data_IF_022491593330
#
_entry.id   IF_022491593330
#
_cell.length_a   1.000
_cell.length_b   1.000
_cell.length_c   1.000
_cell.angle_alpha   90.00
_cell.angle_beta   90.00
_cell.angle_gamma   90.00
#
_symmetry.space_group_name_H-M   'P 1'
#
loop_
_entity.id
_entity.type
_entity.pdbx_description
1 polymer ?
#
# COMPACT_ATOMS: atom_id res chain seq x y z
N UNK A 1 12.88 6.04 -68.42
CA UNK A 1 13.50 5.59 -67.07
C UNK A 1 13.60 6.16 -65.86
N UNK A 2 13.36 7.72 -65.79
CA UNK A 2 13.42 8.58 -64.41
C UNK A 2 12.29 8.08 -63.68
N UNK A 3 10.96 7.46 -64.14
CA UNK A 3 10.09 6.55 -63.16
C UNK A 3 10.35 5.93 -62.18
N UNK A 4 11.38 4.73 -62.71
CA UNK A 4 11.32 3.31 -61.88
C UNK A 4 12.56 3.72 -60.87
N UNK A 5 13.74 4.96 -61.44
CA UNK A 5 14.50 5.34 -60.65
C UNK A 5 13.74 6.32 -58.90
N UNK A 6 12.62 6.81 -59.09
CA UNK A 6 12.26 7.91 -57.89
C UNK A 6 11.06 6.30 -57.14
N UNK A 7 10.80 5.91 -57.59
CA UNK A 7 10.14 4.37 -56.94
C UNK A 7 11.09 3.82 -56.28
N UNK A 8 12.57 3.48 -57.08
CA UNK A 8 13.17 2.63 -55.75
C UNK A 8 13.48 3.62 -54.80
N UNK A 9 14.11 4.50 -55.14
CA UNK A 9 14.33 5.85 -53.78
C UNK A 9 13.27 6.28 -52.85
N UNK A 10 12.07 6.06 -53.38
CA UNK A 10 10.58 5.73 -52.17
C UNK A 10 10.86 4.67 -51.78
N UNK A 11 11.21 3.36 -51.80
CA UNK A 11 11.15 2.03 -51.27
C UNK A 11 12.34 2.05 -50.72
N UNK A 12 13.73 2.12 -50.42
CA UNK A 12 14.44 2.81 -49.94
C UNK A 12 14.45 3.35 -49.08
N UNK A 13 13.45 4.58 -48.74
CA UNK A 13 12.98 5.44 -47.58
C UNK A 13 12.50 4.50 -46.68
N UNK A 14 10.97 4.49 -47.29
CA UNK A 14 10.02 3.43 -46.44
C UNK A 14 10.63 2.43 -45.86
N UNK A 15 11.41 1.65 -46.43
CA UNK A 15 12.25 0.70 -45.79
C UNK A 15 13.27 0.65 -44.76
N UNK A 16 13.82 1.99 -44.64
CA UNK A 16 14.81 2.27 -43.79
C UNK A 16 13.98 3.55 -42.39
N UNK A 17 12.39 3.80 -42.78
CA UNK A 17 11.54 3.91 -41.84
C UNK A 17 10.76 3.05 -41.23
N UNK A 18 10.32 2.29 -41.89
CA UNK A 18 10.11 1.33 -41.45
C UNK A 18 11.19 -0.03 -40.35
N UNK A 19 12.52 0.17 -40.63
CA UNK A 19 13.42 -0.20 -39.64
C UNK A 19 13.64 0.55 -38.12
N UNK A 20 13.60 1.66 -38.45
CA UNK A 20 13.62 3.17 -37.67
C UNK A 20 12.69 2.62 -36.69
N UNK A 21 11.13 2.69 -37.09
CA UNK A 21 10.20 2.24 -36.43
C UNK A 21 10.04 0.93 -35.65
N UNK A 22 10.41 -0.07 -36.15
CA UNK A 22 10.97 -1.51 -36.10
C UNK A 22 12.12 -1.79 -34.58
N UNK A 23 13.03 -0.49 -34.56
CA UNK A 23 13.84 -0.79 -33.50
C UNK A 23 13.48 0.15 -32.10
N UNK A 24 12.77 1.07 -32.69
CA UNK A 24 12.01 2.09 -31.31
C UNK A 24 10.86 1.13 -30.50
N UNK A 25 10.39 0.59 -31.87
CA UNK A 25 8.77 -0.46 -30.90
C UNK A 25 9.60 -1.85 -29.97
N UNK A 26 10.65 -2.02 -30.65
CA UNK A 26 11.41 -3.25 -30.00
C UNK A 26 12.26 -3.04 -28.39
N UNK A 27 12.48 -1.37 -28.48
CA UNK A 27 13.14 -0.26 -27.43
C UNK A 27 11.96 -0.58 -26.44
N UNK A 28 11.15 0.14 -26.64
CA UNK A 28 9.95 0.40 -26.10
C UNK A 28 9.62 -0.90 -25.30
N UNK A 29 9.18 -1.96 -25.58
CA UNK A 29 9.04 -3.05 -25.35
C UNK A 29 10.31 -3.79 -23.90
N UNK A 30 11.05 -3.72 -24.60
CA UNK A 30 12.34 -3.94 -23.33
C UNK A 30 12.40 -2.81 -22.50
N UNK A 31 12.25 -1.45 -22.54
CA UNK A 31 12.04 -1.10 -21.48
C UNK A 31 11.05 -0.77 -20.20
N UNK A 32 9.82 -1.56 -21.08
CA UNK A 32 8.02 -1.87 -20.17
C UNK A 32 8.72 -3.29 -19.30
N UNK A 33 9.41 -4.19 -20.26
CA UNK A 33 9.61 -5.46 -19.49
C UNK A 33 10.95 -4.72 -18.35
N UNK A 34 11.28 -4.55 -18.27
CA UNK A 34 12.79 -3.72 -17.38
C UNK A 34 11.52 -3.43 -15.96
N UNK A 35 11.10 -2.40 -16.43
CA UNK A 35 10.11 -1.46 -15.38
C UNK A 35 9.11 -2.68 -14.91
N UNK A 36 8.61 -3.75 -15.14
CA UNK A 36 7.79 -4.35 -14.47
C UNK A 36 8.56 -5.72 -13.92
N UNK A 37 9.66 -5.70 -14.11
CA UNK A 37 10.96 -6.54 -13.37
C UNK A 37 11.06 -5.13 -12.09
N UNK A 38 11.31 -4.89 -11.97
CA UNK A 38 11.60 -3.30 -11.07
C UNK A 38 10.64 -3.62 -9.87
N UNK A 39 9.64 -3.66 -10.24
CA UNK A 39 8.16 -3.11 -9.76
C UNK A 39 7.84 -4.85 -9.06
N UNK A 40 8.04 -5.68 -9.74
CA UNK A 40 8.11 -7.12 -8.99
C UNK A 40 9.33 -7.04 -7.90
N UNK A 41 9.94 -6.91 -7.76
CA UNK A 41 11.13 -6.69 -6.95
C UNK A 41 10.88 -5.89 -5.85
N UNK A 42 10.56 -4.76 -6.23
CA UNK A 42 10.26 -3.78 -5.02
C UNK A 42 8.90 -4.12 -4.36
N UNK A 43 7.83 -4.50 -5.18
CA UNK A 43 6.76 -5.40 -4.52
C UNK A 43 7.41 -6.41 -3.27
N UNK A 44 8.28 -7.29 -3.35
CA UNK A 44 8.51 -8.91 -3.47
C UNK A 44 9.53 -7.98 -2.38
N UNK A 45 9.94 -7.28 -2.10
CA UNK A 45 10.99 -6.44 -1.04
C UNK A 45 10.09 -5.65 0.12
N UNK A 46 9.02 -4.94 -0.46
CA UNK A 46 7.92 -4.72 0.71
C UNK A 46 7.55 -5.70 1.18
N UNK A 47 6.61 -6.94 0.70
CA UNK A 47 6.05 -7.81 1.42
C UNK A 47 6.88 -8.46 2.39
N UNK A 48 8.16 -8.55 1.72
CA UNK A 48 9.06 -9.88 2.86
C UNK A 48 9.79 -8.39 4.24
N UNK A 49 9.37 -7.38 3.78
CA UNK A 49 9.53 -6.55 5.32
C UNK A 49 8.49 -6.92 6.25
N UNK A 50 9.83 -6.92 7.42
CA UNK A 50 8.83 -7.41 8.83
C UNK A 50 8.09 -6.40 9.69
N UNK A 51 8.58 -5.07 9.52
CA UNK A 51 8.25 -4.08 9.98
C UNK A 51 7.74 -3.21 9.61
N UNK A 52 6.29 -2.94 9.92
CA UNK A 52 4.90 -2.30 9.24
C UNK A 52 5.60 -0.85 8.85
N UNK A 53 5.90 0.00 7.70
CA UNK A 53 6.22 1.12 8.27
C UNK A 53 4.39 2.00 7.63
N UNK A 54 4.53 2.75 8.33
CA UNK A 54 3.55 3.91 8.36
C UNK A 54 4.20 5.50 7.57
N UNK A 55 3.54 5.77 6.64
CA UNK A 55 3.78 6.49 5.46
C UNK A 55 3.67 8.38 6.34
N UNK A 56 2.44 8.04 7.45
CA UNK A 56 2.85 9.62 8.85
C UNK A 56 2.62 9.07 9.54
N UNK A 57 2.88 10.38 10.42
CA UNK A 57 3.51 10.06 12.01
C UNK A 57 2.14 9.87 12.95
N UNK A 58 1.00 9.46 12.07
CA UNK A 58 -0.50 9.53 12.84
C UNK A 58 -0.52 8.23 11.78
N UNK A 59 -1.53 7.07 12.60
CA UNK A 59 -2.67 6.55 12.13
C UNK A 59 -3.84 5.95 12.94
N UNK A 60 -4.65 6.46 12.05
CA UNK A 60 -5.79 6.10 13.04
C UNK A 60 -7.20 5.50 12.80
N UNK A 61 -7.87 5.02 13.35
CA UNK A 61 -9.55 4.12 13.48
C UNK A 61 -10.49 5.18 13.09
N UNK A 62 -11.32 5.33 11.98
CA UNK A 62 -12.40 5.95 12.03
C UNK A 62 -13.79 5.09 11.80
N UNK A 63 -14.40 5.82 12.87
CA UNK A 63 -15.65 4.50 13.24
C UNK A 63 -16.72 5.42 12.59
N UNK A 64 -16.66 6.65 11.47
CA UNK A 64 -17.71 6.73 10.73
C UNK A 64 -18.83 7.37 11.50
N UNK A 65 -19.18 7.90 12.54
CA UNK A 65 -19.78 8.82 13.54
C UNK A 65 -21.02 7.05 14.03
N UNK A 66 -20.02 6.00 14.11
CA UNK A 66 -21.35 4.97 14.41
C UNK A 66 -20.91 4.32 16.15
N UNK A 67 -19.98 5.35 16.43
CA UNK A 67 -19.40 5.14 18.05
C UNK A 67 -19.43 6.63 18.48
N UNK A 68 -20.36 7.20 19.51
CA UNK A 68 -20.10 8.78 19.82
C UNK A 68 -19.12 8.71 21.12
N UNK A 69 -18.33 9.68 21.51
CA UNK A 69 -17.53 10.26 21.95
C UNK A 69 -17.46 9.59 23.01
N UNK A 70 -18.83 9.46 23.67
CA UNK A 70 -18.85 8.69 25.47
C UNK A 70 -18.53 7.73 25.27
N UNK A 71 -18.61 7.15 24.00
CA UNK A 71 -18.21 5.21 24.17
C UNK A 71 -16.91 4.97 24.11
N UNK A 72 -16.11 5.72 23.75
CA UNK A 72 -14.63 6.01 23.79
C UNK A 72 -13.97 5.62 25.05
N UNK A 73 -14.58 6.22 26.03
CA UNK A 73 -14.34 5.72 27.58
C UNK A 73 -14.32 4.57 28.16
N UNK A 74 -12.98 4.62 28.27
CA UNK A 74 -12.98 2.92 28.77
C UNK A 74 -12.05 2.12 27.65
N UNK A 75 -11.96 2.66 26.49
CA UNK A 75 -10.95 1.88 25.66
C UNK A 75 -9.91 1.40 26.00
N UNK A 76 -9.42 0.40 25.80
CA UNK A 76 -8.32 -0.48 25.77
C UNK A 76 -7.36 -0.60 24.20
N UNK A 77 -6.75 -0.66 24.04
CA UNK A 77 -5.41 -0.75 22.48
C UNK A 77 -4.63 -1.57 23.13
N UNK A 78 -4.45 -2.81 22.77
CA UNK A 78 -3.62 -3.95 22.89
C UNK A 78 -2.53 -4.51 22.14
N UNK A 79 -1.16 -4.33 22.11
CA UNK A 79 -0.42 -4.35 20.72
C UNK A 79 0.00 -6.15 21.84
N UNK A 80 -0.25 -7.18 20.21
CA UNK A 80 0.34 -8.89 21.16
C UNK A 80 1.58 -8.90 19.91
N UNK A 81 2.63 -9.21 20.42
CA UNK A 81 4.06 -9.50 19.92
C UNK A 81 4.67 -10.86 20.65
N UNK A 82 4.30 -11.80 19.92
CA UNK A 82 4.99 -13.23 20.59
C UNK A 82 4.18 -14.06 21.93
N UNK A 83 3.60 -13.51 21.85
CA UNK A 83 2.69 -13.85 23.56
C UNK A 83 3.14 -12.80 24.62
N UNK A 84 3.38 -11.87 24.04
CA UNK A 84 3.61 -10.51 25.01
C UNK A 84 2.77 -9.84 24.84
N UNK A 85 1.86 -8.81 25.52
CA UNK A 85 0.80 -8.38 25.37
C UNK A 85 1.35 -7.06 26.15
N UNK A 86 1.12 -5.82 25.62
CA UNK A 86 1.48 -4.27 26.49
C UNK A 86 0.23 -3.43 25.73
N UNK A 87 -0.23 -2.09 26.13
CA UNK A 87 -1.07 -1.04 25.97
C UNK A 87 0.09 0.31 24.76
N UNK A 88 -1.25 0.13 23.85
CA UNK A 88 -0.81 1.18 22.64
C UNK A 88 -1.52 2.68 23.56
N UNK A 89 -0.79 3.47 23.88
CA UNK A 89 -1.46 5.07 23.85
C UNK A 89 -2.09 5.55 22.43
N UNK A 90 -3.06 6.20 22.58
CA UNK A 90 -3.87 7.00 21.85
C UNK A 90 -4.31 8.08 22.02
N UNK A 91 -5.35 8.68 21.45
CA UNK A 91 -5.90 9.41 21.56
C UNK A 91 -6.67 9.75 21.17
N UNK A 92 -7.85 10.21 21.36
CA UNK A 92 -9.74 10.53 20.68
C UNK A 92 -9.59 11.95 19.90
N UNK A 93 -10.24 12.06 18.76
CA UNK A 93 -10.86 13.23 18.18
C UNK A 93 -12.02 12.78 17.53
N UNK A 94 -13.02 13.41 18.05
CA UNK A 94 -14.34 13.32 17.37
C UNK A 94 -14.46 11.32 17.37
N UNK A 95 -14.21 11.25 16.59
CA UNK A 95 -15.09 9.34 16.35
C UNK A 95 -13.72 8.70 16.15
N UNK A 96 -12.87 9.20 15.88
CA UNK A 96 -11.43 8.47 16.04
C UNK A 96 -10.22 8.25 16.82
N UNK A 97 -10.07 7.18 16.92
CA UNK A 97 -8.89 6.83 17.71
C UNK A 97 -7.37 6.74 16.91
N UNK A 98 -6.76 7.67 17.23
CA UNK A 98 -5.81 8.13 16.50
C UNK A 98 -4.28 7.26 17.65
N UNK A 99 -3.55 7.09 16.63
CA UNK A 99 -2.30 6.37 17.19
C UNK A 99 -0.57 6.90 16.89
N UNK A 100 0.35 7.24 17.43
CA UNK A 100 1.59 7.25 16.65
C UNK A 100 1.91 6.27 17.10
N UNK A 101 2.70 5.90 15.35
CA UNK A 101 3.13 4.59 14.75
C UNK A 101 4.83 4.71 15.51
N UNK A 102 5.21 5.53 15.80
CA UNK A 102 6.63 5.92 16.83
C UNK A 102 6.78 4.87 18.33
N UNK A 103 5.90 5.30 18.40
CA UNK A 103 5.26 4.40 20.00
C UNK A 103 5.03 2.60 19.36
N UNK A 104 5.02 2.39 18.77
CA UNK A 104 4.86 1.14 18.38
C UNK A 104 5.36 0.52 17.52
N UNK A 105 6.37 -0.54 17.77
CA UNK A 105 7.08 -1.44 16.37
C UNK A 105 6.51 -2.36 15.96
N UNK A 106 5.65 -2.02 15.03
CA UNK A 106 4.35 -3.11 14.47
C UNK A 106 5.08 -3.69 13.48
N UNK A 107 4.97 -4.89 13.77
CA UNK A 107 5.29 -6.13 12.74
C UNK A 107 4.30 -6.88 11.92
N UNK A 108 4.35 -7.65 11.25
CA UNK A 108 3.44 -8.42 10.03
C UNK A 108 2.78 -9.68 10.71
N UNK A 109 3.67 -10.06 11.75
CA UNK A 109 2.61 -11.07 12.49
C UNK A 109 2.07 -10.53 13.91
N UNK A 110 1.96 -9.35 14.29
CA UNK A 110 1.64 -9.10 15.45
C UNK A 110 0.29 -8.89 15.33
N UNK A 111 -0.45 -8.80 16.51
CA UNK A 111 -1.77 -8.45 16.22
C UNK A 111 -2.40 -7.30 17.43
N UNK A 112 -3.29 -6.27 16.86
CA UNK A 112 -3.69 -5.21 17.76
C UNK A 112 -5.36 -5.87 18.14
N UNK A 113 -5.27 -5.05 19.16
CA UNK A 113 -6.56 -5.64 19.61
C UNK A 113 -7.01 -4.36 20.05
N UNK A 114 -8.98 -3.75 19.60
CA UNK A 114 -9.24 -2.47 20.25
C UNK A 114 -10.39 -2.91 20.70
N UNK A 115 -10.59 -2.31 22.24
CA UNK A 115 -11.74 -3.03 23.03
C UNK A 115 -12.39 -1.73 23.42
N UNK A 116 -13.82 -1.90 23.06
CA UNK A 116 -14.46 -0.66 23.63
C UNK A 116 -15.85 -1.21 24.42
N UNK A 117 -15.70 -0.64 25.56
CA UNK A 117 -16.76 -0.66 26.56
C UNK A 117 -16.49 -2.21 26.74
N UNK A 118 -15.80 -2.99 27.49
CA UNK A 118 -15.62 -4.35 27.32
C UNK A 118 -16.33 -5.23 26.74
N UNK A 119 -17.03 -5.03 25.79
CA UNK A 119 -18.02 -5.74 25.01
C UNK A 119 -17.46 -5.83 24.13
N UNK A 120 -17.34 -4.65 22.73
CA UNK A 120 -16.92 -4.70 21.20
C UNK A 120 -15.41 -4.89 21.53
N UNK A 121 -14.91 -5.28 20.42
CA UNK A 121 -13.70 -5.58 20.19
C UNK A 121 -13.18 -5.63 18.73
N UNK A 122 -12.34 -4.71 17.74
CA UNK A 122 -11.68 -5.23 16.59
C UNK A 122 -10.32 -5.96 16.86
N UNK A 123 -10.17 -6.61 15.96
CA UNK A 123 -8.48 -7.46 16.06
C UNK A 123 -7.99 -7.43 14.50
N UNK A 124 -7.28 -6.92 14.54
CA UNK A 124 -6.43 -6.73 13.25
C UNK A 124 -4.77 -7.57 13.73
N UNK A 125 -4.71 -7.93 12.30
CA UNK A 125 -3.43 -9.27 12.30
C UNK A 125 -3.08 -9.35 10.99
N UNK A 126 -2.17 -9.68 10.34
CA UNK A 126 -1.55 -10.63 9.08
C UNK A 126 -1.48 -8.56 8.49
N UNK A 127 -0.65 -7.74 8.89
CA UNK A 127 -0.09 -6.38 8.66
C UNK A 127 0.78 -6.75 7.70
N UNK A 128 0.45 -6.27 6.69
CA UNK A 128 1.42 -5.92 5.58
C UNK A 128 1.99 -4.79 4.49
N UNK A 129 3.20 -4.58 4.27
CA UNK A 129 3.73 -3.72 3.30
C UNK A 129 3.44 -3.91 2.45
N UNK A 130 3.13 -2.49 1.61
CA UNK A 130 2.66 -2.58 -0.25
C UNK A 130 3.81 -1.97 -0.78
N UNK A 131 4.50 -1.94 -2.20
CA UNK A 131 5.56 -1.07 -2.74
C UNK A 131 4.58 0.21 -3.26
N UNK A 132 5.32 1.44 -2.51
CA UNK A 132 4.36 2.88 -3.29
C UNK A 132 5.09 3.35 -4.63
N UNK A 133 4.51 4.03 -5.48
CA UNK A 133 4.86 4.34 -6.52
C UNK A 133 4.54 5.79 -6.91
N UNK A 134 5.42 6.85 -7.53
CA UNK A 134 4.96 8.25 -7.86
C UNK A 134 5.12 7.96 -9.47
N UNK A 135 4.01 7.84 -9.91
CA UNK A 135 4.26 7.55 -11.19
C UNK A 135 4.65 6.01 -11.92
N UNK A 136 5.89 5.61 -12.27
CA UNK A 136 6.51 4.81 -12.28
C UNK A 136 7.35 4.88 -11.85
N UNK A 137 8.24 5.07 -10.99
CA UNK A 137 9.07 5.34 -10.03
C UNK A 137 9.02 5.15 -8.16
N UNK A 138 9.39 3.91 -7.76
CA UNK A 138 9.59 3.31 -6.89
C UNK A 138 10.04 4.58 -5.71
N UNK A 139 9.17 4.77 -4.85
CA UNK A 139 9.02 5.55 -3.77
C UNK A 139 9.93 4.84 -2.23
N UNK A 140 8.61 4.18 -1.73
CA UNK A 140 9.31 3.44 -0.48
C UNK A 140 8.00 2.04 -0.36
N UNK A 141 8.45 1.50 0.77
CA UNK A 141 7.62 0.93 1.29
C UNK A 141 6.62 1.13 2.47
N UNK A 142 5.76 0.95 2.11
CA UNK A 142 4.30 1.59 3.24
C UNK A 142 3.11 0.61 3.42
N UNK A 143 2.46 0.64 4.50
CA UNK A 143 1.47 -0.07 5.51
C UNK A 143 0.40 -0.16 3.77
N UNK A 144 0.28 -1.00 3.55
CA UNK A 144 -0.83 -1.67 2.42
C UNK A 144 -2.49 -2.22 2.74
N UNK A 145 -2.32 -3.31 3.67
CA UNK A 145 -3.19 -4.11 4.51
C UNK A 145 -3.02 -4.94 5.58
N UNK A 146 -4.47 -5.19 5.91
CA UNK A 146 -4.38 -5.75 7.23
C UNK A 146 -5.71 -7.17 7.27
N UNK A 147 -6.31 -7.70 7.75
CA UNK A 147 -7.11 -8.80 8.28
C UNK A 147 -8.14 -7.59 9.26
N UNK A 148 -8.74 -7.34 9.90
CA UNK A 148 -9.81 -7.01 10.50
C UNK A 148 -11.25 -7.84 10.90
N UNK A 149 -11.18 -8.27 12.19
CA UNK A 149 -11.80 -9.51 12.18
C UNK A 149 -11.79 -10.61 11.17
N UNK A 150 -11.33 -11.38 11.13
CA UNK A 150 -10.28 -11.85 9.71
C UNK A 150 -11.15 -11.62 8.14
N UNK A 151 -11.58 -10.83 7.67
CA UNK A 151 -11.57 -9.95 6.76
C UNK A 151 -10.73 -8.85 6.46
N UNK A 152 -10.03 -9.44 5.12
CA UNK A 152 -8.98 -8.36 4.34
C UNK A 152 -9.54 -7.17 4.21
N UNK A 153 -8.90 -6.08 5.06
CA UNK A 153 -9.41 -4.97 4.30
C UNK A 153 -7.94 -4.10 3.62
N UNK A 154 -8.18 -3.32 2.68
CA UNK A 154 -7.44 -2.13 1.65
C UNK A 154 -7.35 -1.22 2.25
N UNK A 155 -5.98 -0.55 2.73
CA UNK A 155 -6.08 0.60 2.87
C UNK A 155 -6.12 1.74 1.29
N UNK A 156 -7.30 1.96 0.77
CA UNK A 156 -7.43 2.49 -0.35
C UNK A 156 -6.94 4.21 0.07
N UNK A 157 -7.04 4.62 1.45
CA UNK A 157 -6.81 6.13 1.64
C UNK A 157 -5.48 5.66 2.74
N UNK A 158 -4.18 6.44 2.65
CA UNK A 158 -3.48 6.63 3.44
C UNK A 158 -3.95 6.47 4.85
N UNK A 159 -3.59 5.37 5.61
CA UNK A 159 -3.04 5.74 6.97
C UNK A 159 -5.24 5.81 7.62
N UNK A 160 -5.80 5.22 6.89
CA UNK A 160 -7.22 5.12 7.23
C UNK A 160 -8.14 4.09 7.45
N UNK A 161 -8.15 3.55 8.85
CA UNK A 161 -9.13 2.47 8.53
C UNK A 161 -10.35 2.69 9.13
N UNK A 162 -11.39 2.48 8.29
CA UNK A 162 -12.77 2.41 8.41
C UNK A 162 -13.18 1.60 9.09
N UNK A 163 -13.48 1.50 10.24
CA UNK A 163 -14.33 -0.04 10.70
C UNK A 163 -16.08 0.55 10.61
N UNK A 164 -16.44 -0.24 9.33
CA UNK A 164 -18.04 -0.43 9.24
C UNK A 164 -18.24 -1.26 10.35
N UNK A 165 -19.19 -1.33 10.97
CA UNK A 165 -19.77 -2.08 12.36
C UNK A 165 -20.65 -2.78 11.01
N UNK A 166 -20.70 -3.95 11.45
CA UNK A 166 -21.44 -4.99 10.66
C UNK A 166 -23.06 -4.73 11.19
#
# INVERSE_FOLDING_TARGET
>A
MLKSYRMKKIIKIITILLFIYMVFFLFSLYVESEIEKEQKENHQKCYNDTHIKFLYDEFYFDFNNRIENEDFEGTKILHIHNRDTSYINYRIDVDRIIIDPREVDLRTQDTIKIIIRDSTFFTLRDFRNGARYGGKKFLDCSFSNCLINNKRRINEDIGIFMFSTL
#
